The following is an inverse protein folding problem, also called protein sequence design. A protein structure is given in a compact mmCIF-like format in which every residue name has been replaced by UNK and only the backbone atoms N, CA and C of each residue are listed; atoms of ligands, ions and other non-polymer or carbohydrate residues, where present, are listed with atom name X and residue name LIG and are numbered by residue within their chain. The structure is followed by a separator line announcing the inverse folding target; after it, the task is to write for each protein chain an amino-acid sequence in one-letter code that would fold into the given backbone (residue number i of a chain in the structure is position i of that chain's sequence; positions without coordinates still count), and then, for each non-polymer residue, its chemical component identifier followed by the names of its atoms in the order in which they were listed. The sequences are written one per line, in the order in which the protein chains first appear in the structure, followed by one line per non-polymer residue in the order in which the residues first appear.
data_IF_479265747171
#
_entry.id   IF_479265747171
#
_cell.length_a   1.000
_cell.length_b   1.000
_cell.length_c   1.000
_cell.angle_alpha   90.00
_cell.angle_beta   90.00
_cell.angle_gamma   90.00
#
_symmetry.space_group_name_H-M   'P 1'
#
loop_
_entity.id
_entity.type
_entity.pdbx_description
1 polymer ?
#
# COMPACT_ATOMS: atom_id res chain seq x y z
N UNK A 1 -14.01 -0.05 -14.42
CA UNK A 1 -12.70 -0.17 -14.70
C UNK A 1 -12.39 0.46 -15.58
N UNK A 2 -11.04 1.12 -15.76
CA UNK A 2 -10.81 1.80 -17.04
C UNK A 2 -9.22 0.94 -17.82
N UNK A 3 -10.07 1.15 -19.07
CA UNK A 3 -9.28 -0.08 -19.85
C UNK A 3 -7.94 0.49 -20.84
N UNK A 4 -7.17 -0.05 -21.06
CA UNK A 4 -5.53 0.66 -21.60
C UNK A 4 -5.67 -0.29 -23.14
N UNK A 5 -4.58 0.68 -23.67
CA UNK A 5 -4.99 -0.01 -24.86
C UNK A 5 -3.91 -1.21 -25.25
N UNK A 6 -3.29 -1.82 -23.50
CA UNK A 6 -2.94 -3.19 -23.73
C UNK A 6 -4.30 -4.26 -23.53
N UNK A 7 -5.32 -3.47 -22.78
CA UNK A 7 -6.22 -4.49 -23.24
C UNK A 7 -7.24 -4.31 -23.96
N UNK A 8 -7.01 -4.20 -25.61
CA UNK A 8 -7.45 -4.15 -26.79
C UNK A 8 -8.37 -3.12 -27.06
N UNK A 9 -8.26 -2.35 -28.19
CA UNK A 9 -8.82 -1.15 -28.65
C UNK A 9 -10.40 -1.23 -28.64
N UNK A 10 -11.09 -2.30 -28.69
CA UNK A 10 -12.45 -2.60 -28.71
C UNK A 10 -13.22 -2.08 -27.29
N UNK A 11 -11.57 -2.02 -26.59
CA UNK A 11 -12.85 -2.23 -25.07
C UNK A 11 -12.25 -0.64 -24.66
N UNK A 12 -11.30 0.57 -24.97
CA UNK A 12 -11.48 1.63 -24.74
C UNK A 12 -12.79 2.53 -24.99
N UNK A 13 -13.54 1.99 -26.27
CA UNK A 13 -15.04 2.55 -26.11
C UNK A 13 -15.89 2.49 -24.84
N UNK A 14 -15.45 1.55 -23.66
CA UNK A 14 -16.15 1.05 -22.56
C UNK A 14 -15.59 2.44 -21.39
N UNK A 15 -14.62 2.83 -21.62
CA UNK A 15 -14.03 4.04 -20.91
C UNK A 15 -15.06 5.35 -20.90
N UNK A 16 -16.10 5.68 -22.12
CA UNK A 16 -16.78 6.39 -22.22
C UNK A 16 -17.86 6.47 -21.30
N UNK A 17 -18.30 5.18 -20.64
CA UNK A 17 -19.43 4.93 -19.55
C UNK A 17 -18.60 5.24 -18.47
N UNK A 18 -17.58 4.99 -18.34
CA UNK A 18 -16.61 5.23 -16.92
C UNK A 18 -16.25 6.27 -16.98
N UNK A 19 -16.05 7.16 -17.76
CA UNK A 19 -16.14 8.74 -17.55
C UNK A 19 -17.42 9.59 -17.26
N UNK A 20 -18.45 8.94 -18.01
CA UNK A 20 -20.21 9.63 -17.22
C UNK A 20 -20.21 9.26 -16.22
N UNK A 21 -19.58 7.78 -15.73
CA UNK A 21 -19.87 7.78 -14.09
C UNK A 21 -19.01 8.50 -12.93
N UNK A 22 -17.76 8.73 -13.73
CA UNK A 22 -17.18 9.64 -13.02
C UNK A 22 -17.56 11.22 -12.99
N UNK A 23 -18.07 11.97 -14.12
CA UNK A 23 -18.43 12.92 -14.06
C UNK A 23 -19.79 12.98 -13.33
N UNK A 24 -20.52 12.39 -13.34
CA UNK A 24 -21.95 12.29 -12.51
C UNK A 24 -21.61 12.16 -10.97
N UNK A 25 -21.16 11.70 -10.64
CA UNK A 25 -20.39 11.75 -9.03
C UNK A 25 -19.49 12.51 -8.56
N UNK A 26 -18.78 13.26 -9.42
CA UNK A 26 -18.23 14.59 -9.61
C UNK A 26 -19.36 15.95 -9.39
N UNK A 27 -20.62 16.05 -10.15
CA UNK A 27 -21.40 16.61 -10.37
C UNK A 27 -22.22 16.36 -9.15
N UNK A 28 -22.59 15.32 -8.32
CA UNK A 28 -23.09 15.20 -6.72
C UNK A 28 -22.03 15.57 -5.38
N UNK A 29 -20.97 16.29 -5.87
CA UNK A 29 -20.24 16.77 -4.82
C UNK A 29 -19.23 15.40 -4.50
N UNK A 30 -19.23 13.93 -5.18
CA UNK A 30 -18.39 12.89 -4.57
C UNK A 30 -17.37 13.25 -4.88
N UNK A 31 -16.31 12.37 -3.76
CA UNK A 31 -14.95 12.23 -4.23
C UNK A 31 -14.94 10.66 -4.88
N UNK A 32 -13.88 10.87 -6.04
CA UNK A 32 -13.14 9.89 -7.00
C UNK A 32 -11.66 9.86 -6.93
N UNK A 33 -11.32 8.68 -6.34
CA UNK A 33 -10.14 8.80 -6.02
C UNK A 33 -9.26 7.48 -7.31
N UNK A 34 -8.35 7.87 -7.69
CA UNK A 34 -7.58 7.27 -9.18
C UNK A 34 -5.94 7.11 -8.56
N UNK A 35 -5.87 5.59 -9.40
CA UNK A 35 -4.03 5.59 -9.16
C UNK A 35 -3.66 5.74 -10.75
N UNK A 36 -3.07 6.82 -10.55
CA UNK A 36 -2.42 7.62 -11.57
C UNK A 36 -1.20 7.05 -12.16
N UNK A 37 -0.56 6.21 -11.73
CA UNK A 37 0.58 5.34 -12.21
C UNK A 37 0.35 4.46 -13.07
N UNK A 38 -1.04 3.71 -12.78
CA UNK A 38 -1.48 2.95 -13.67
C UNK A 38 -0.94 1.49 -13.79
N UNK A 39 0.15 1.28 -13.40
CA UNK A 39 0.39 -0.40 -13.33
C UNK A 39 1.16 -0.48 -11.48
N UNK A 40 1.27 -1.58 -11.47
CA UNK A 40 2.04 -2.35 -10.53
C UNK A 40 3.37 -2.35 -10.54
N UNK A 41 3.84 -1.97 -8.94
CA UNK A 41 5.53 -2.15 -8.41
C UNK A 41 5.84 -2.62 -6.89
N UNK A 42 6.92 -2.91 -6.97
CA UNK A 42 7.25 -2.85 -5.51
C UNK A 42 8.28 -1.96 -5.20
N UNK A 43 8.31 -1.28 -6.07
CA UNK A 43 9.34 0.20 -6.03
C UNK A 43 8.62 1.22 -5.00
N UNK A 44 9.10 1.84 -4.05
CA UNK A 44 9.07 3.05 -2.76
C UNK A 44 8.98 4.34 -3.76
N UNK A 45 9.55 4.45 -4.71
CA UNK A 45 9.15 5.77 -5.33
C UNK A 45 7.93 5.75 -6.45
N UNK A 46 7.73 7.41 -6.79
CA UNK A 46 6.90 7.65 -7.86
C UNK A 46 7.35 6.90 -9.10
N UNK A 47 6.53 6.19 -9.61
CA UNK A 47 7.36 6.07 -11.60
C UNK A 47 6.57 7.48 -12.26
N UNK A 48 6.28 7.44 -13.43
CA UNK A 48 5.51 8.24 -14.37
C UNK A 48 4.03 7.55 -14.22
N UNK A 49 4.03 9.16 -14.63
CA UNK A 49 2.11 9.19 -14.26
C UNK A 49 1.42 9.00 -15.51
N UNK A 50 0.19 8.60 -16.25
CA UNK A 50 -0.25 8.04 -17.08
C UNK A 50 -0.82 9.38 -17.39
N UNK A 51 -1.68 9.84 -18.27
CA UNK A 51 -2.10 11.31 -18.89
C UNK A 51 -3.82 10.66 -18.59
N UNK A 52 -3.91 10.07 -18.37
CA UNK A 52 -5.76 9.64 -18.06
C UNK A 52 -6.19 10.01 -16.57
N UNK A 53 -5.84 10.57 -15.15
CA UNK A 53 -6.12 11.20 -14.30
C UNK A 53 -6.21 12.67 -14.67
N UNK A 54 -4.82 13.01 -15.18
CA UNK A 54 -5.18 14.39 -15.76
C UNK A 54 -6.12 15.27 -17.18
N UNK A 55 -6.35 13.86 -17.71
CA UNK A 55 -7.11 13.96 -18.95
C UNK A 55 -8.68 14.67 -18.36
N UNK A 56 -9.16 13.13 -17.89
CA UNK A 56 -10.17 13.04 -16.45
C UNK A 56 -10.62 14.04 -16.08
N UNK A 57 -9.98 14.92 -15.25
CA UNK A 57 -9.70 16.30 -14.57
C UNK A 57 -10.48 17.48 -15.36
N UNK A 58 -9.70 17.27 -16.53
CA UNK A 58 -9.84 18.92 -17.32
C UNK A 58 -10.94 18.49 -18.33
N UNK A 59 -11.54 17.10 -18.97
CA UNK A 59 -12.60 16.76 -19.17
C UNK A 59 -14.00 17.15 -18.50
N UNK A 60 -13.71 16.58 -17.19
CA UNK A 60 -14.79 17.05 -15.99
C UNK A 60 -14.97 18.39 -16.04
N UNK A 61 -14.01 19.47 -16.04
CA UNK A 61 -14.20 20.71 -15.77
C UNK A 61 -14.23 21.23 -16.78
N UNK A 62 -13.95 20.93 -17.71
CA UNK A 62 -15.02 21.45 -19.39
C UNK A 62 -16.25 21.46 -19.31
N UNK A 63 -16.86 20.36 -18.72
CA UNK A 63 -18.20 19.99 -18.49
C UNK A 63 -18.96 20.77 -17.34
N UNK A 64 -18.34 21.03 -16.16
CA UNK A 64 -18.60 21.75 -15.38
C UNK A 64 -17.78 23.00 -14.84
N UNK A 65 -18.49 24.01 -15.50
CA UNK A 65 -17.76 25.29 -15.56
C UNK A 65 -18.32 25.85 -14.43
N UNK A 66 -19.36 25.94 -13.74
CA UNK A 66 -19.58 26.41 -12.77
C UNK A 66 -18.62 25.88 -11.39
N UNK A 67 -18.46 24.61 -11.30
CA UNK A 67 -18.23 23.94 -10.28
C UNK A 67 -16.06 24.13 -10.22
N UNK A 68 -15.40 24.79 -9.29
CA UNK A 68 -13.84 24.14 -9.32
C UNK A 68 -13.89 23.21 -8.69
N UNK A 69 -13.15 21.94 -10.04
CA UNK A 69 -13.34 20.53 -9.51
C UNK A 69 -11.22 20.82 -8.94
N UNK A 70 -11.24 20.20 -7.56
CA UNK A 70 -9.77 19.49 -7.07
C UNK A 70 -9.33 18.79 -7.08
N UNK A 71 -7.95 18.24 -7.80
CA UNK A 71 -7.09 17.41 -7.48
C UNK A 71 -6.45 17.76 -6.23
N UNK A 72 -6.45 16.31 -5.21
CA UNK A 72 -5.66 16.50 -4.30
C UNK A 72 -4.26 15.66 -4.33
N UNK A 73 -3.27 15.57 -4.76
CA UNK A 73 -2.48 14.25 -4.51
C UNK A 73 -2.55 13.72 -3.33
N UNK A 74 -2.14 12.30 -3.04
CA UNK A 74 -2.12 11.46 -2.16
C UNK A 74 -0.78 10.87 -2.20
N UNK A 75 0.27 10.59 -1.49
CA UNK A 75 0.97 10.09 -1.13
C UNK A 75 0.79 8.18 -0.07
N UNK A 76 0.92 7.50 -0.56
CA UNK A 76 0.94 6.19 0.13
C UNK A 76 2.38 5.78 0.29
N UNK A 77 3.01 5.79 1.53
CA UNK A 77 3.88 5.15 2.17
C UNK A 77 3.49 4.05 3.09
N UNK A 78 3.92 3.70 1.97
CA UNK A 78 4.10 1.70 2.89
C UNK A 78 5.33 1.25 3.36
N UNK A 79 5.77 0.88 4.20
CA UNK A 79 6.73 0.42 4.89
C UNK A 79 7.23 -0.64 4.54
N UNK A 80 6.50 -2.11 4.92
CA UNK A 80 6.49 -3.34 4.54
C UNK A 80 5.34 -3.95 3.42
N UNK A 81 5.75 -4.35 2.41
CA UNK A 81 4.44 -4.87 1.61
C UNK A 81 4.25 -6.12 1.99
N UNK A 82 5.13 -7.01 2.87
CA UNK A 82 5.11 -8.37 2.70
C UNK A 82 4.28 -8.49 4.24
N UNK A 83 4.66 -7.95 5.33
CA UNK A 83 4.41 -8.19 6.87
C UNK A 83 2.74 -7.61 7.01
N UNK A 84 2.39 -8.20 7.81
CA UNK A 84 1.04 -7.61 8.44
C UNK A 84 1.17 -6.82 9.80
N UNK A 85 0.19 -5.70 9.70
CA UNK A 85 0.93 -4.65 11.14
C UNK A 85 1.26 -3.96 10.81
N UNK A 86 2.12 -3.96 9.67
CA UNK A 86 2.82 -2.96 9.39
C UNK A 86 2.24 -1.42 8.95
N UNK A 87 3.11 -0.18 9.22
CA UNK A 87 2.56 1.46 9.63
C UNK A 87 2.56 1.48 8.10
N UNK A 88 1.46 2.59 7.65
CA UNK A 88 1.69 3.08 6.09
C UNK A 88 0.70 4.54 6.73
N UNK A 89 1.46 5.34 6.02
CA UNK A 89 1.67 6.81 6.01
C UNK A 89 0.73 7.17 4.97
N UNK A 90 -0.34 7.80 5.10
CA UNK A 90 -1.06 8.54 4.08
C UNK A 90 -1.12 10.17 4.25
N UNK A 91 -0.04 10.65 3.20
CA UNK A 91 0.12 12.27 3.27
C UNK A 91 -0.77 12.66 2.11
N UNK A 92 -1.57 13.55 2.28
CA UNK A 92 -2.57 14.69 1.51
C UNK A 92 -2.02 15.53 0.78
N UNK A 93 -1.74 16.10 -0.48
CA UNK A 93 -0.84 17.18 -0.94
C UNK A 93 -2.18 18.21 -0.71
N UNK A 94 -1.35 19.41 -1.13
CA UNK A 94 -2.22 20.63 -1.36
C UNK A 94 -2.94 20.20 -2.71
N UNK A 95 -4.37 20.91 -2.13
CA UNK A 95 -5.67 20.93 -3.70
C UNK A 95 -5.34 21.80 -4.84
N UNK A 96 -5.31 21.27 -6.02
CA UNK A 96 -4.76 21.57 -7.21
C UNK A 96 -6.16 22.14 -7.88
N UNK A 97 -6.29 23.45 -8.29
CA UNK A 97 -7.35 24.04 -9.15
C UNK A 97 -7.81 23.20 -10.46
N UNK A 98 -8.21 22.70 -10.86
CA UNK A 98 -8.35 22.24 -12.29
C UNK A 98 -8.60 23.53 -13.06
N UNK A 99 -9.30 24.32 -12.92
CA UNK A 99 -9.78 25.60 -13.58
C UNK A 99 -8.64 26.47 -13.99
N UNK A 100 -7.76 26.42 -13.19
CA UNK A 100 -6.31 27.12 -13.34
C UNK A 100 -5.48 26.62 -15.40
N UNK A 101 -6.10 25.49 -15.26
CA UNK A 101 -5.36 24.70 -16.41
C UNK A 101 -6.35 24.40 -17.81
N UNK A 102 -7.79 24.45 -17.88
CA UNK A 102 -8.99 24.94 -18.34
C UNK A 102 -8.56 26.15 -19.81
N UNK A 103 -7.80 27.32 -19.70
CA UNK A 103 -7.53 28.20 -20.49
C UNK A 103 -6.58 26.86 -21.38
N UNK A 104 -5.70 26.72 -20.97
CA UNK A 104 -4.45 26.56 -21.89
C UNK A 104 -5.23 25.03 -22.66
N UNK A 105 -5.61 23.95 -21.70
CA UNK A 105 -6.45 22.78 -22.42
C UNK A 105 -7.41 23.38 -23.51
N UNK A 106 -8.37 24.27 -23.65
CA UNK A 106 -9.33 24.26 -24.87
C UNK A 106 -8.74 25.15 -25.86
N UNK A 107 -7.19 25.80 -25.73
CA UNK A 107 -6.88 25.84 -26.41
C UNK A 107 -5.66 25.00 -27.26
N UNK A 108 -4.91 24.29 -26.59
CA UNK A 108 -4.47 23.01 -26.75
C UNK A 108 -4.36 21.54 -26.10
N UNK A 109 -5.38 21.14 -26.27
CA UNK A 109 -5.90 19.83 -25.66
C UNK A 109 -4.63 18.57 -24.85
N UNK A 110 -3.54 18.57 -25.58
CA UNK A 110 -2.57 18.07 -25.41
C UNK A 110 -1.48 18.67 -24.32
N UNK A 111 -1.47 19.65 -24.42
CA UNK A 111 -0.16 21.24 -23.92
C UNK A 111 -1.07 20.98 -21.97
N UNK A 112 -2.36 21.23 -22.16
CA UNK A 112 -2.99 21.38 -20.65
C UNK A 112 -2.95 20.01 -19.72
N UNK A 113 -3.32 18.67 -20.58
CA UNK A 113 -3.13 17.71 -19.94
C UNK A 113 -1.81 17.29 -19.75
N UNK A 114 -0.36 17.89 -20.31
CA UNK A 114 1.08 17.54 -19.71
C UNK A 114 1.01 18.45 -19.01
N UNK A 115 0.64 19.72 -18.57
CA UNK A 115 0.79 20.75 -17.65
C UNK A 115 0.51 20.10 -16.38
N UNK A 116 -0.92 19.89 -16.56
CA UNK A 116 -1.74 19.37 -15.55
C UNK A 116 -1.22 18.10 -14.71
N UNK A 117 -0.29 17.60 -15.66
CA UNK A 117 0.14 16.12 -15.23
C UNK A 117 1.01 16.05 -14.43
N UNK A 118 1.98 16.98 -15.56
CA UNK A 118 3.39 17.36 -14.35
C UNK A 118 2.82 18.38 -12.99
N UNK A 119 1.88 18.98 -12.55
CA UNK A 119 1.64 19.60 -11.53
C UNK A 119 1.53 18.64 -10.26
N UNK A 120 0.58 17.80 -10.89
CA UNK A 120 0.20 16.48 -10.44
C UNK A 120 1.12 15.56 -9.49
N UNK A 121 1.85 15.22 -10.68
CA UNK A 121 3.06 14.46 -10.44
C UNK A 121 4.37 15.12 -9.35
N UNK A 122 4.55 16.94 -9.61
CA UNK A 122 5.34 17.16 -8.39
C UNK A 122 4.29 17.01 -6.61
N UNK A 123 3.15 17.10 -7.19
CA UNK A 123 2.45 17.12 -5.93
C UNK A 123 2.37 16.14 -5.32
N UNK A 124 2.20 14.97 -6.11
CA UNK A 124 2.62 13.42 -5.74
C UNK A 124 3.69 13.20 -4.73
N UNK A 125 5.01 13.50 -5.90
CA UNK A 125 5.97 13.32 -5.13
C UNK A 125 6.24 14.40 -3.59
N UNK A 126 5.96 15.00 -3.69
CA UNK A 126 5.84 15.71 -2.18
C UNK A 126 5.26 15.22 -0.91
N UNK A 127 4.46 13.99 -1.59
CA UNK A 127 3.74 13.52 -0.40
C UNK A 127 4.57 11.91 -0.04
N UNK A 128 5.69 11.86 -0.67
CA UNK A 128 6.18 10.27 -0.77
C UNK A 128 7.77 10.36 -0.31
N UNK A 129 8.02 9.33 0.67
CA UNK A 129 8.98 9.12 1.30
C UNK A 129 10.19 9.57 0.46
N UNK A 130 10.08 8.67 -0.55
CA UNK A 130 11.17 8.83 -1.74
C UNK A 130 10.52 9.21 -3.15
N UNK A 131 10.65 10.27 -3.48
CA UNK A 131 9.56 11.41 -4.61
C UNK A 131 10.06 10.51 -5.89
N UNK A 132 11.80 9.77 -6.06
CA UNK A 132 12.03 9.36 -7.26
C UNK A 132 13.17 8.45 -6.73
N UNK A 133 13.45 7.65 -8.23
CA UNK A 133 14.71 6.74 -7.96
C UNK A 133 16.05 7.29 -8.15
N UNK A 134 17.12 7.25 -7.11
CA UNK A 134 18.08 8.13 -6.78
C UNK A 134 19.51 6.56 -7.37
N UNK A 135 20.32 7.50 -7.07
CA UNK A 135 21.40 6.40 -6.51
C UNK A 135 21.83 6.21 -4.84
N UNK A 136 20.72 6.88 -4.23
CA UNK A 136 20.78 6.46 -2.08
C UNK A 136 19.54 6.18 -2.43
N UNK A 137 18.77 4.87 -3.47
CA UNK A 137 17.43 4.41 -3.25
C UNK A 137 17.87 3.43 -2.32
N UNK A 138 18.58 2.23 -2.27
CA UNK A 138 18.68 1.70 -1.21
C UNK A 138 18.86 1.92 -0.23
N UNK A 139 19.73 2.77 0.33
CA UNK A 139 20.10 3.24 1.18
C UNK A 139 18.76 4.09 2.38
N UNK A 140 18.34 4.86 1.41
CA UNK A 140 16.60 5.52 2.21
C UNK A 140 16.00 4.39 2.44
N UNK A 141 15.87 3.39 1.29
CA UNK A 141 14.48 2.43 1.65
C UNK A 141 15.00 1.62 3.10
N UNK A 142 16.24 1.82 3.25
CA UNK A 142 16.79 0.89 3.98
C UNK A 142 16.55 1.28 5.47
N UNK A 143 17.01 2.66 5.47
CA UNK A 143 16.48 3.50 6.18
C UNK A 143 15.79 3.80 7.25
N UNK A 144 14.40 3.79 5.70
CA UNK A 144 12.85 3.87 6.18
C UNK A 144 12.65 2.84 6.76
N UNK A 145 13.15 0.98 6.76
CA UNK A 145 12.44 -0.16 7.01
C UNK A 145 12.79 -0.24 8.07
N UNK A 146 13.66 0.08 8.98
CA UNK A 146 14.88 0.50 10.11
C UNK A 146 14.22 1.18 11.20
N UNK A 147 13.64 2.25 10.67
CA UNK A 147 12.83 3.09 11.59
C UNK A 147 11.54 3.75 11.59
N UNK A 148 10.97 2.87 10.61
CA UNK A 148 9.45 3.97 10.39
C UNK A 148 8.51 3.01 11.87
N UNK A 149 9.00 1.75 12.62
CA UNK A 149 7.90 1.77 13.97
C UNK A 149 8.02 2.57 15.03
N UNK A 150 8.90 3.46 15.20
CA UNK A 150 9.66 4.63 15.93
C UNK A 150 9.66 5.88 15.84
N UNK A 151 9.68 6.40 14.07
CA UNK A 151 9.44 7.19 13.76
C UNK A 151 8.00 8.21 13.16
N UNK A 152 7.58 9.17 12.98
CA UNK A 152 7.12 9.95 12.31
C UNK A 152 7.33 10.08 10.73
N UNK A 153 6.45 10.68 9.83
CA UNK A 153 6.51 10.40 8.56
C UNK A 153 7.27 12.09 8.43
N UNK A 154 7.35 12.71 8.77
CA UNK A 154 8.25 14.06 8.78
C UNK A 154 9.59 13.61 9.63
N UNK A 155 9.74 13.43 10.27
CA UNK A 155 10.88 13.27 10.71
C UNK A 155 11.79 12.05 10.09
N UNK A 156 11.43 11.12 9.42
CA UNK A 156 12.36 10.13 8.58
C UNK A 156 11.86 10.83 6.84
N UNK A 157 11.07 11.76 6.92
CA UNK A 157 11.47 13.04 5.17
C UNK A 157 12.86 13.51 5.67
N UNK A 158 12.90 14.30 6.86
CA UNK A 158 14.15 15.46 7.55
C UNK A 158 15.41 14.56 7.20
N UNK A 159 15.17 13.62 7.57
CA UNK A 159 16.62 12.41 7.84
C UNK A 159 16.64 12.24 6.58
N UNK A 160 15.68 11.90 5.57
CA UNK A 160 16.20 11.78 3.99
C UNK A 160 16.65 13.00 2.95
N UNK A 161 15.73 14.12 3.46
CA UNK A 161 16.64 15.29 2.78
C UNK A 161 18.04 15.94 3.44
N UNK A 162 18.01 16.06 4.97
CA UNK A 162 19.15 16.06 5.24
C UNK A 162 20.71 15.37 4.67
N UNK A 163 20.47 14.32 4.52
CA UNK A 163 21.53 13.21 4.17
C UNK A 163 22.51 13.18 5.61
N UNK A 164 22.27 13.97 6.56
CA UNK A 164 23.20 13.52 7.79
C UNK A 164 22.57 11.97 8.24
N UNK A 165 23.74 10.77 7.70
CA UNK A 165 23.83 9.61 8.36
C UNK A 165 22.40 9.22 8.05
N UNK A 166 22.24 8.23 7.23
CA UNK A 166 20.82 6.96 7.18
C UNK A 166 21.29 6.42 8.26
N UNK A 167 21.55 6.90 9.79
CA UNK A 167 21.92 5.68 10.56
C UNK A 167 20.35 4.80 11.44
N UNK A 168 20.84 4.20 11.69
CA UNK A 168 19.37 3.31 12.71
C UNK A 168 18.92 3.94 13.62
N UNK A 169 18.36 4.89 13.61
CA UNK A 169 17.28 5.02 14.80
C UNK A 169 16.51 4.52 16.16
N UNK A 170 16.31 3.41 15.45
CA UNK A 170 15.78 2.15 16.18
C UNK A 170 16.86 0.61 16.78
N UNK A 171 16.89 0.98 17.61
CA UNK A 171 17.97 -0.28 17.76
C UNK A 171 17.46 -1.52 17.67
N UNK A 172 17.38 -2.64 16.66
CA UNK A 172 17.19 -3.98 16.54
C UNK A 172 17.38 -4.89 18.10
N UNK A 173 16.10 -5.48 18.59
CA UNK A 173 16.03 -6.88 19.50
C UNK A 173 16.30 -7.96 18.85
N UNK A 174 17.52 -8.71 19.06
CA UNK A 174 17.63 -10.08 18.55
C UNK A 174 17.01 -10.81 19.38
N UNK A 175 16.71 -10.73 20.37
CA UNK A 175 15.94 -11.46 21.62
C UNK A 175 14.46 -12.04 21.31
N UNK A 176 14.32 -10.61 21.60
CA UNK A 176 11.97 -10.65 20.58
C UNK A 176 12.18 -11.03 20.14
N UNK A 177 13.01 -10.95 18.53
CA UNK A 177 12.44 -11.60 17.31
C UNK A 177 13.02 -13.26 17.71
N UNK A 178 14.25 -13.59 18.23
CA UNK A 178 14.49 -15.40 18.68
C UNK A 178 13.27 -15.71 18.95
N UNK A 179 12.74 -14.74 20.46
CA UNK A 179 11.45 -15.38 21.14
C UNK A 179 10.06 -16.03 20.27
N UNK A 180 10.01 -14.25 19.56
CA UNK A 180 9.01 -14.16 18.66
C UNK A 180 8.96 -15.64 17.51
N UNK A 181 10.16 -16.08 17.19
CA UNK A 181 10.22 -16.91 16.24
C UNK A 181 9.81 -18.33 16.91
N UNK A 182 10.23 -18.93 18.09
CA UNK A 182 9.94 -19.47 19.32
C UNK A 182 8.56 -20.02 19.31
N UNK A 183 7.88 -18.81 19.28
CA UNK A 183 6.48 -19.04 19.71
C UNK A 183 5.72 -19.59 18.87
N UNK A 184 6.30 -19.62 17.47
CA UNK A 184 5.66 -20.45 16.32
C UNK A 184 5.10 -21.69 16.31
N UNK A 185 5.66 -22.43 17.07
CA UNK A 185 5.58 -23.90 17.52
C UNK A 185 4.44 -23.99 17.74
N UNK A 186 3.67 -23.36 18.54
CA UNK A 186 2.23 -23.42 18.79
C UNK A 186 1.04 -23.44 17.78
N UNK A 187 1.39 -23.05 16.48
CA UNK A 187 1.58 -22.81 15.22
C UNK A 187 1.93 -23.32 14.24
N UNK A 188 2.80 -23.97 14.07
CA UNK A 188 4.01 -24.32 13.31
C UNK A 188 3.30 -25.40 11.67
N UNK A 189 2.71 -26.23 12.22
CA UNK A 189 1.64 -26.04 10.55
C UNK A 189 1.04 -25.35 9.34
N UNK A 190 0.25 -24.67 10.24
CA UNK A 190 -0.15 -23.14 9.22
C UNK A 190 1.01 -22.21 8.42
N UNK A 191 2.03 -22.23 9.43
CA UNK A 191 3.14 -21.02 9.50
C UNK A 191 3.87 -21.86 8.35
N UNK A 192 4.44 -23.49 8.42
CA UNK A 192 4.80 -24.27 7.49
C UNK A 192 4.42 -24.37 6.31
N UNK A 193 3.11 -24.77 6.13
CA UNK A 193 1.82 -24.84 4.97
C UNK A 193 2.40 -23.18 4.32
N UNK A 194 1.97 -22.10 4.66
CA UNK A 194 1.75 -20.88 4.34
C UNK A 194 3.57 -20.47 3.75
N UNK A 195 4.54 -21.13 4.47
CA UNK A 195 5.86 -20.34 3.84
C UNK A 195 5.84 -21.50 2.74
N UNK A 196 5.25 -22.87 2.46
CA UNK A 196 5.59 -23.91 1.36
C UNK A 196 5.38 -23.15 -0.01
N UNK A 197 3.81 -23.01 0.17
CA UNK A 197 3.33 -22.29 -0.91
C UNK A 197 3.67 -20.87 -1.12
N UNK A 198 3.96 -19.92 -0.46
CA UNK A 198 4.35 -18.19 -1.00
C UNK A 198 5.77 -18.58 -1.47
N UNK A 199 6.29 -19.87 -0.96
CA UNK A 199 8.15 -19.93 -1.39
C UNK A 199 8.26 -20.21 -3.09
N UNK A 200 6.83 -20.67 -3.85
CA UNK A 200 6.58 -20.92 -4.88
C UNK A 200 5.93 -19.82 -5.77
N UNK A 201 5.87 -18.16 -4.94
CA UNK A 201 5.39 -17.34 -5.76
C UNK A 201 6.81 -16.32 -6.14
N UNK A 202 6.59 -16.43 -7.34
CA UNK A 202 7.78 -15.54 -7.86
C UNK A 202 7.55 -13.69 -8.24
N UNK A 203 5.86 -13.82 -8.07
CA UNK A 203 5.31 -11.91 -8.03
C UNK A 203 5.28 -11.40 -6.91
N UNK A 204 6.32 -10.79 -6.54
CA UNK A 204 6.21 -10.12 -5.06
C UNK A 204 4.93 -8.98 -5.05
N UNK A 205 4.76 -8.77 -6.18
CA UNK A 205 3.18 -7.67 -5.87
C UNK A 205 1.99 -8.45 -5.51
N UNK A 206 2.25 -9.79 -5.71
CA UNK A 206 0.55 -10.48 -5.55
C UNK A 206 0.90 -11.21 -4.27
N UNK A 207 2.32 -11.36 -3.26
CA UNK A 207 2.33 -12.14 -2.32
C UNK A 207 2.37 -12.08 -1.20
N UNK A 208 1.72 -10.56 -0.60
CA UNK A 208 0.60 -9.91 0.15
C UNK A 208 -0.54 -10.98 0.49
N UNK A 209 -1.28 -10.36 -0.70
CA UNK A 209 -2.51 -10.67 -0.85
C UNK A 209 -2.88 -12.57 -0.78
N UNK A 210 -1.87 -13.01 -1.90
CA UNK A 210 -2.32 -14.70 -1.60
C UNK A 210 -1.70 -14.75 0.22
N UNK A 211 -0.96 -14.21 0.50
CA UNK A 211 -0.76 -14.55 1.71
C UNK A 211 -1.54 -14.30 3.15
N UNK A 212 -2.70 -13.85 2.67
CA UNK A 212 -3.54 -12.94 3.48
C UNK A 212 -5.08 -13.86 2.68
N UNK A 213 -5.38 -14.14 1.76
CA UNK A 213 -6.24 -15.20 1.52
C UNK A 213 -6.08 -16.27 1.88
N UNK A 214 -4.89 -17.13 1.69
CA UNK A 214 -4.28 -18.53 1.93
C UNK A 214 -4.45 -18.29 3.83
N UNK A 215 -4.26 -17.16 4.28
CA UNK A 215 -4.19 -17.23 6.37
C UNK A 215 -5.96 -17.34 6.69
N UNK A 216 -6.55 -16.40 5.98
CA UNK A 216 -7.97 -16.38 6.28
C UNK A 216 -8.90 -18.15 6.50
N UNK A 217 -8.47 -19.05 5.51
CA UNK A 217 -8.60 -20.29 5.23
C UNK A 217 -7.42 -21.36 6.05
N UNK A 218 -6.54 -21.34 6.31
CA UNK A 218 -5.43 -22.24 6.93
C UNK A 218 -5.86 -22.06 8.83
N UNK A 219 -5.58 -20.73 9.15
CA UNK A 219 -5.61 -20.62 10.74
C UNK A 219 -7.16 -21.27 11.25
N UNK A 220 -8.24 -20.62 10.87
CA UNK A 220 -9.39 -21.30 11.09
C UNK A 220 -9.53 -22.69 11.07
N UNK A 221 -9.06 -23.37 10.48
CA UNK A 221 -9.19 -24.84 9.75
C UNK A 221 -7.94 -25.66 10.86
N UNK A 222 -6.88 -24.80 11.01
CA UNK A 222 -6.12 -25.46 12.61
C UNK A 222 -6.17 -25.34 13.58
N UNK A 223 -7.53 -24.16 13.86
CA UNK A 223 -7.88 -23.97 15.46
C UNK A 223 -8.97 -24.88 15.21
N UNK A 224 -9.36 -25.33 14.47
CA UNK A 224 -11.11 -25.99 14.24
C UNK A 224 -10.28 -27.58 14.86
N UNK A 225 -9.16 -28.05 14.24
CA UNK A 225 -8.16 -28.96 13.99
C UNK A 225 -7.92 -29.13 15.78
N UNK A 226 -7.38 -28.31 16.50
CA UNK A 226 -6.48 -28.11 17.48
C UNK A 226 -7.72 -28.57 18.32
N UNK A 227 -8.34 -27.49 18.32
CA UNK A 227 -10.15 -27.96 19.78
C UNK A 227 -10.34 -29.24 19.27
N UNK A 228 -11.00 -29.84 17.99
CA UNK A 228 -11.76 -31.37 18.01
C UNK A 228 -10.76 -32.13 18.34
N UNK A 229 -9.19 -32.12 18.07
CA UNK A 229 -8.42 -33.15 18.51
C UNK A 229 -8.10 -33.01 19.74
N UNK A 230 -8.11 -31.76 20.90
CA UNK A 230 -7.55 -31.64 22.08
C UNK A 230 -8.68 -31.71 23.09
N UNK A 231 -10.29 -31.78 22.50
CA UNK A 231 -11.79 -32.11 23.09
C UNK A 231 -11.44 -33.20 23.34
N UNK A 232 -11.24 -34.03 21.90
CA UNK A 232 -11.30 -35.59 22.20
C UNK A 232 -10.56 -36.33 23.19
N UNK A 233 -9.05 -35.91 23.08
CA UNK A 233 -7.86 -36.71 23.38
C UNK A 233 -7.95 -35.97 25.10
N UNK A 234 -8.72 -35.42 25.60
CA UNK A 234 -8.72 -34.69 27.22
C UNK A 234 -10.36 -34.32 27.58
N UNK A 235 -10.71 -32.97 27.02
CA UNK A 235 -12.13 -33.04 27.14
C UNK A 235 -12.53 -31.74 26.95
N UNK A 236 -13.65 -31.32 26.55
CA UNK A 236 -14.20 -29.51 25.47
C UNK A 236 -13.26 -28.19 26.18
N UNK A 237 -13.25 -28.80 27.85
CA UNK A 237 -12.76 -27.39 28.58
C UNK A 237 -11.20 -26.83 28.20
N UNK A 238 -10.31 -27.88 28.35
CA UNK A 238 -8.90 -27.95 28.16
C UNK A 238 -8.68 -27.95 26.36
N UNK A 239 -9.82 -28.59 25.66
CA UNK A 239 -9.93 -28.02 24.15
C UNK A 239 -10.34 -26.69 24.10
N UNK A 240 -11.07 -25.55 24.52
CA UNK A 240 -10.81 -24.12 24.72
C UNK A 240 -9.69 -23.85 25.08
N UNK A 241 -9.65 -24.57 26.13
CA UNK A 241 -8.02 -23.73 26.69
C UNK A 241 -7.11 -23.21 26.03
N UNK A 242 -6.41 -24.86 25.23
CA UNK A 242 -5.22 -24.96 24.03
C UNK A 242 -5.47 -24.19 23.01
N UNK A 243 -7.23 -24.24 22.35
CA UNK A 243 -7.44 -23.28 21.70
C UNK A 243 -7.05 -21.70 21.83
N UNK A 244 -7.32 -21.36 22.77
CA UNK A 244 -7.32 -20.01 23.21
C UNK A 244 -5.80 -19.55 23.41
N UNK A 245 -4.76 -20.25 23.84
CA UNK A 245 -3.27 -20.53 23.68
C UNK A 245 -3.02 -20.48 22.54
N UNK A 246 -3.50 -21.27 21.84
CA UNK A 246 -2.88 -21.13 20.12
C UNK A 246 -2.97 -19.73 19.65
N UNK A 247 -4.20 -19.58 20.07
CA UNK A 247 -4.27 -18.19 19.10
C UNK A 247 -4.04 -16.95 19.90
N UNK A 248 -3.98 -16.60 21.39
CA UNK A 248 -2.85 -15.92 21.98
C UNK A 248 -1.23 -16.01 21.75
N UNK A 249 -0.73 -16.99 21.62
CA UNK A 249 0.81 -17.24 20.85
C UNK A 249 0.86 -16.73 19.54
N UNK A 250 -0.02 -16.96 18.56
CA UNK A 250 -0.18 -16.53 17.52
C UNK A 250 0.02 -14.99 17.25
N UNK A 251 -0.60 -14.05 18.35
CA UNK A 251 -0.45 -12.64 18.23
C UNK A 251 0.41 -12.54 19.14
N UNK A 252 0.79 -12.97 20.23
CA UNK A 252 2.18 -12.65 20.48
C UNK A 252 3.34 -12.78 20.06
N UNK A 253 3.50 -13.62 18.87
CA UNK A 253 4.32 -13.77 18.14
C UNK A 253 4.53 -12.60 16.99
N UNK A 254 3.84 -12.63 16.50
CA UNK A 254 3.69 -11.16 15.39
C UNK A 254 4.24 -9.92 16.00
N UNK A 255 3.41 -9.49 17.66
CA UNK A 255 3.61 -8.55 18.39
C UNK A 255 5.31 -8.31 18.41
N UNK A 256 6.11 -9.36 19.18
CA UNK A 256 7.38 -9.71 19.37
C UNK A 256 8.22 -9.11 18.10
N UNK A 257 8.06 -10.03 16.91
CA UNK A 257 8.42 -9.65 15.63
C UNK A 257 8.37 -8.63 15.00
N UNK A 258 7.09 -7.65 15.32
CA UNK A 258 7.36 -6.58 15.04
C UNK A 258 7.70 -5.22 15.75
N UNK A 259 7.83 -5.68 17.25
CA UNK A 259 8.92 -4.74 18.60
C UNK A 259 10.20 -5.22 18.25
N UNK A 260 10.53 -6.25 17.70
CA UNK A 260 12.23 -6.55 17.42
C UNK A 260 12.54 -5.77 16.69
N UNK A 261 12.32 -4.58 15.73
CA UNK A 261 12.87 -3.94 14.96
C UNK A 261 13.77 -4.34 13.97
N UNK A 262 13.49 -5.95 13.56
CA UNK A 262 14.62 -6.30 12.94
C UNK A 262 14.12 -6.15 11.23
N UNK A 263 14.96 -5.87 10.59
CA UNK A 263 14.70 -6.00 9.14
C UNK A 263 14.85 -7.14 8.31
N UNK A 264 13.73 -7.84 7.51
CA UNK A 264 14.11 -9.25 7.14
C UNK A 264 14.04 -8.74 5.21
#
# INVERSE_FOLDING_TARGET
PIYRIRDGYSQLAKNEETFRKINSSLFRGHAVTIFSEGNHGNDFFLRDLSKGSSRMALEAQEKMDHLDIKVIPVGLNYFHHQRPFHKISIVFGQPISVRNFLPIYLKQKAEGINQMRKIIDQGMRSCLLIPKDGPNYQLERNFINRNNECQSFERLKRGIVSGEGLKPLCKPNKSLYRLGRCLGIFNFGPLLLLQSILFGIKDIVFYCSIKWALAMFVFPLWFLLVFVVSSFLINIQWGLTILLISIFMLYLRQYLIKRSNIPH
#
